data_IF_326080650912
#
_entry.id   IF_326080650912
#
_cell.length_a   1.000
_cell.length_b   1.000
_cell.length_c   1.000
_cell.angle_alpha   90.00
_cell.angle_beta   90.00
_cell.angle_gamma   90.00
#
_symmetry.space_group_name_H-M   'P 1'
#
loop_
_entity.id
_entity.type
_entity.pdbx_description
1 polymer ?
#
# COMPACT_ATOMS: atom_id res chain seq x y z
N UNK A 1 10.23 5.85 -9.97
CA UNK A 1 9.11 6.13 -9.83
C UNK A 1 8.82 5.98 -8.24
N UNK A 2 8.28 7.23 -7.84
CA UNK A 2 7.82 7.48 -6.29
C UNK A 2 6.20 6.98 -5.86
N UNK A 3 6.02 6.76 -5.59
CA UNK A 3 4.27 6.34 -4.41
C UNK A 3 3.41 7.27 -5.27
N UNK A 4 3.83 8.53 -4.76
CA UNK A 4 3.16 9.73 -5.07
C UNK A 4 2.89 10.04 -6.50
N UNK A 5 4.03 9.38 -7.29
CA UNK A 5 3.62 9.79 -8.97
C UNK A 5 2.99 8.47 -9.24
N UNK A 6 2.83 7.10 -8.77
CA UNK A 6 2.30 6.26 -9.41
C UNK A 6 0.63 6.22 -8.66
N UNK A 7 0.11 6.99 -7.62
CA UNK A 7 -1.16 7.20 -7.52
C UNK A 7 -1.55 8.51 -8.17
N UNK A 8 -0.98 9.25 -8.74
CA UNK A 8 -1.50 10.49 -9.65
C UNK A 8 -1.85 9.53 -10.75
N UNK A 9 -0.99 8.81 -11.67
CA UNK A 9 -0.87 7.91 -12.47
C UNK A 9 -2.30 7.15 -13.06
N UNK A 10 -2.82 6.44 -11.90
CA UNK A 10 -3.47 5.59 -11.86
C UNK A 10 -4.80 5.86 -11.39
N UNK A 11 -6.07 5.80 -11.91
CA UNK A 11 -7.14 5.95 -11.37
C UNK A 11 -7.99 4.92 -10.18
N UNK A 12 -9.13 5.19 -9.19
CA UNK A 12 -9.07 4.14 -8.38
C UNK A 12 -9.94 3.20 -9.20
N UNK A 13 -10.63 3.51 -9.99
CA UNK A 13 -11.50 2.46 -10.62
C UNK A 13 -10.89 1.10 -11.31
N UNK A 14 -9.66 1.60 -11.70
CA UNK A 14 -8.69 1.04 -12.29
C UNK A 14 -7.85 0.20 -11.35
N UNK A 15 -7.76 0.21 -10.65
CA UNK A 15 -6.97 -0.32 -9.45
C UNK A 15 -7.74 -1.41 -8.74
N UNK A 16 -9.60 -1.12 -8.21
CA UNK A 16 -10.41 -1.42 -7.47
C UNK A 16 -10.55 -3.27 -7.84
N UNK A 17 -10.24 -3.68 -9.12
CA UNK A 17 -10.54 -5.13 -9.53
C UNK A 17 -9.15 -5.37 -8.68
N UNK A 18 -8.05 -5.23 -8.71
CA UNK A 18 -6.87 -5.90 -8.02
C UNK A 18 -7.57 -5.51 -6.44
N UNK A 19 -7.81 -4.46 -6.20
CA UNK A 19 -7.82 -4.77 -4.66
C UNK A 19 -8.94 -5.34 -3.85
N UNK A 20 -10.19 -5.43 -4.38
CA UNK A 20 -11.05 -6.79 -4.09
C UNK A 20 -10.48 -7.75 -4.15
N UNK A 21 -9.82 -8.21 -5.37
CA UNK A 21 -9.07 -9.88 -5.25
C UNK A 21 -8.24 -9.79 -3.93
N UNK A 22 -7.30 -8.95 -3.31
CA UNK A 22 -6.41 -8.84 -2.31
C UNK A 22 -7.56 -9.05 -0.84
N UNK A 23 -8.77 -8.32 -0.99
CA UNK A 23 -9.63 -8.27 0.28
C UNK A 23 -10.27 -8.99 0.79
N UNK A 24 -10.48 -10.01 -0.06
CA UNK A 24 -11.80 -11.12 -0.06
C UNK A 24 -12.33 -11.44 1.11
N UNK A 25 -13.71 -10.84 1.21
CA UNK A 25 -14.03 -11.38 2.15
C UNK A 25 -14.54 -9.98 3.32
N UNK A 26 -14.07 -8.82 2.84
CA UNK A 26 -13.97 -7.36 3.45
C UNK A 26 -14.55 -6.43 2.82
N UNK A 27 -15.50 -6.43 2.26
CA UNK A 27 -16.02 -5.60 1.23
C UNK A 27 -17.12 -4.38 1.97
N UNK A 28 -17.07 -4.36 2.79
CA UNK A 28 -17.37 -3.11 3.26
C UNK A 28 -15.96 -1.66 3.88
N UNK A 29 -14.82 -2.53 3.32
CA UNK A 29 -13.82 -1.73 3.50
C UNK A 29 -13.44 -1.37 2.26
N UNK A 30 -14.31 -1.08 1.21
CA UNK A 30 -14.02 -0.30 -0.44
C UNK A 30 -13.93 0.74 -0.19
N UNK A 31 -14.79 1.41 0.18
CA UNK A 31 -15.03 3.08 0.53
C UNK A 31 -14.19 3.66 1.97
N UNK A 32 -13.40 2.98 2.47
CA UNK A 32 -12.35 3.15 3.49
C UNK A 32 -11.21 3.27 2.43
N UNK A 33 -10.67 2.73 1.38
CA UNK A 33 -10.03 2.62 0.50
C UNK A 33 -10.29 3.83 -0.16
N UNK A 34 -11.00 3.72 -0.70
CA UNK A 34 -11.63 5.31 -1.86
C UNK A 34 -10.70 6.26 -0.99
N UNK A 35 -11.36 6.60 0.38
CA UNK A 35 -11.12 7.80 1.36
C UNK A 35 -9.53 7.97 1.27
N UNK A 36 -9.08 6.83 1.34
CA UNK A 36 -7.30 6.41 1.37
C UNK A 36 -7.04 6.86 0.59
N UNK A 37 -7.25 6.34 -0.94
CA UNK A 37 -6.71 6.98 -2.19
C UNK A 37 -6.85 8.33 -2.11
N UNK A 38 -7.83 8.91 -2.04
CA UNK A 38 -8.16 10.06 -2.68
C UNK A 38 -7.16 11.23 -1.61
N UNK A 39 -7.10 10.68 -0.20
CA UNK A 39 -6.78 11.35 0.67
C UNK A 39 -4.90 11.51 -0.04
N UNK A 40 -4.30 10.37 -0.25
CA UNK A 40 -3.04 10.06 -0.75
C UNK A 40 -2.60 11.21 -1.74
N UNK A 41 -3.66 11.13 -2.97
CA UNK A 41 -3.41 12.51 -3.69
C UNK A 41 -3.91 13.75 -3.48
N UNK A 42 -4.25 14.25 -2.91
CA UNK A 42 -4.70 15.39 -1.85
C UNK A 42 -3.12 15.95 -0.77
N UNK A 43 -2.58 14.69 -0.54
CA UNK A 43 -1.15 14.90 0.55
C UNK A 43 0.29 15.25 -0.01
N UNK A 44 1.03 15.94 -0.01
CA UNK A 44 2.19 16.03 -0.82
C UNK A 44 3.16 15.24 0.31
N UNK A 45 4.60 14.23 -0.45
CA UNK A 45 5.72 13.91 -0.41
C UNK A 45 6.41 14.71 0.80
N UNK A 46 6.98 13.90 1.95
CA UNK A 46 8.15 14.72 2.94
C UNK A 46 9.41 14.86 2.14
N UNK A 47 9.90 16.31 1.69
CA UNK A 47 10.62 16.59 1.10
C UNK A 47 12.21 16.35 0.74
N UNK A 48 12.39 16.20 2.49
CA UNK A 48 13.71 15.56 2.78
C UNK A 48 13.84 14.00 3.16
N UNK A 49 12.39 13.08 3.30
CA UNK A 49 13.09 11.96 3.65
C UNK A 49 12.88 11.08 2.19
N UNK A 50 13.86 10.36 2.30
CA UNK A 50 14.49 9.20 1.57
C UNK A 50 14.00 7.76 2.04
N UNK A 51 13.37 6.85 1.45
CA UNK A 51 13.32 5.28 1.85
C UNK A 51 12.73 4.69 0.82
N UNK A 52 12.57 3.71 0.70
CA UNK A 52 11.88 2.66 -0.45
C UNK A 52 11.05 1.69 -0.12
N UNK A 53 10.12 1.49 -1.15
CA UNK A 53 9.32 0.50 -1.43
C UNK A 53 9.68 -1.01 -2.02
N UNK A 54 9.77 -2.05 -1.21
CA UNK A 54 10.46 -2.97 -1.99
C UNK A 54 8.78 -4.15 -2.73
N UNK A 55 8.72 -4.57 -3.58
CA UNK A 55 7.80 -5.42 -4.32
C UNK A 55 8.52 -6.68 -4.61
N UNK A 56 7.96 -7.45 -4.15
CA UNK A 56 8.68 -8.65 -3.79
C UNK A 56 7.93 -10.54 -3.95
N UNK A 57 8.35 -11.55 -3.66
CA UNK A 57 7.94 -12.57 -3.42
C UNK A 57 7.77 -12.84 -2.07
N UNK A 58 6.39 -12.83 -1.32
CA UNK A 58 6.39 -13.22 0.01
C UNK A 58 6.11 -14.61 0.10
N UNK A 59 5.99 -15.26 0.87
CA UNK A 59 5.53 -16.65 1.36
C UNK A 59 6.42 -17.86 0.97
N UNK A 60 5.80 -18.89 0.70
CA UNK A 60 6.54 -20.34 0.49
C UNK A 60 7.72 -20.86 1.18
N UNK A 61 8.47 -19.95 2.21
CA UNK A 61 9.06 -20.37 3.23
C UNK A 61 8.83 -21.44 4.08
N UNK A 62 7.21 -21.42 4.49
CA UNK A 62 6.93 -22.66 5.12
C UNK A 62 5.61 -24.25 4.16
N UNK A 63 6.09 -23.79 3.08
CA UNK A 63 5.36 -24.63 2.11
C UNK A 63 3.32 -23.84 1.63
N UNK A 64 3.78 -22.87 1.88
CA UNK A 64 2.26 -21.93 1.54
C UNK A 64 2.62 -21.21 0.05
N UNK A 65 1.98 -20.92 -0.74
CA UNK A 65 1.86 -20.63 -1.83
C UNK A 65 2.59 -19.16 -1.43
N UNK A 66 3.63 -18.96 -3.05
CA UNK A 66 4.20 -17.73 -2.90
C UNK A 66 3.23 -16.22 -3.39
N UNK A 67 3.05 -14.88 -3.02
CA UNK A 67 2.27 -14.67 -3.57
C UNK A 67 3.26 -12.65 -4.01
N UNK A 68 2.80 -12.37 -4.51
CA UNK A 68 3.88 -10.78 -4.60
C UNK A 68 2.96 -9.79 -3.64
N UNK A 69 3.94 -8.88 -2.79
CA UNK A 69 4.04 -8.34 -1.87
C UNK A 69 4.19 -6.90 -1.64
N UNK A 70 3.79 -5.98 -0.84
CA UNK A 70 4.81 -4.63 -0.89
C UNK A 70 5.37 -4.62 0.49
N UNK A 71 6.03 -4.26 0.78
CA UNK A 71 7.28 -3.69 2.15
C UNK A 71 7.79 -2.13 1.99
N UNK A 72 7.79 -2.30 3.13
CA UNK A 72 7.84 -1.10 3.53
C UNK A 72 7.54 -0.15 3.58
N UNK A 73 6.16 0.27 3.28
CA UNK A 73 4.76 0.97 4.13
C UNK A 73 4.55 1.29 4.74
N UNK A 74 4.01 -0.24 5.16
CA UNK A 74 2.94 -0.42 6.47
C UNK A 74 4.06 0.26 7.41
N UNK A 75 2.93 1.46 8.92
CA UNK A 75 4.03 1.58 10.07
C UNK A 75 4.46 3.86 9.46
N UNK A 76 4.64 3.78 8.33
CA UNK A 76 5.14 4.84 8.29
C UNK A 76 4.13 5.96 8.05
N UNK A 77 3.89 7.45 8.69
CA UNK A 77 3.17 8.34 8.09
C UNK A 77 2.81 8.79 6.41
N UNK A 78 1.56 8.75 5.71
CA UNK A 78 1.36 8.83 4.61
C UNK A 78 2.23 9.08 3.62
N UNK A 79 2.33 10.55 4.22
CA UNK A 79 3.24 11.70 3.68
C UNK A 79 5.11 10.99 3.39
N UNK A 80 5.97 10.20 4.64
CA UNK A 80 6.92 9.71 4.25
C UNK A 80 6.83 8.22 2.90
N UNK A 81 5.53 7.71 3.31
CA UNK A 81 5.37 6.78 2.65
C UNK A 81 5.63 7.42 0.64
N UNK A 82 4.68 8.32 0.46
CA UNK A 82 4.79 9.30 -0.82
C UNK A 82 5.84 9.95 -1.29
N UNK A 83 7.09 10.15 -0.51
CA UNK A 83 8.31 10.39 -0.63
C UNK A 83 9.16 8.54 -1.30
N UNK A 84 8.74 7.84 -1.16
CA UNK A 84 9.78 6.43 -1.60
C UNK A 84 9.41 5.85 -2.52
N UNK A 85 10.57 5.65 -3.02
CA UNK A 85 10.76 5.11 -4.51
C UNK A 85 10.44 3.77 -4.48
N UNK A 86 9.92 3.16 -5.55
CA UNK A 86 9.30 1.99 -5.72
C UNK A 86 10.40 1.18 -6.24
N UNK A 87 10.38 -0.13 -6.16
CA UNK A 87 11.69 -0.90 -6.26
C UNK A 87 10.91 -2.29 -6.41
N UNK A 88 11.25 -2.88 -7.76
CA UNK A 88 10.38 -4.45 -7.71
C UNK A 88 11.86 -5.28 -8.48
N UNK A 89 11.22 -6.29 -7.65
CA UNK A 89 12.02 -7.55 -7.83
C UNK A 89 12.18 -7.90 -9.45
N UNK A 90 13.57 -8.30 -9.38
CA UNK A 90 13.47 -9.12 -10.49
C UNK A 90 12.73 -9.87 -11.43
N UNK A 91 11.58 -10.19 -12.44
CA UNK A 91 10.61 -11.09 -12.94
C UNK A 91 9.67 -10.93 -12.25
N UNK A 92 8.87 -9.86 -11.46
CA UNK A 92 7.90 -9.31 -11.24
C UNK A 92 7.50 -8.41 -11.81
N UNK A 93 6.42 -8.73 -12.84
CA UNK A 93 5.69 -7.90 -13.88
C UNK A 93 4.09 -7.31 -13.42
N UNK A 94 4.16 -6.49 -12.60
CA UNK A 94 2.89 -5.64 -12.38
C UNK A 94 2.45 -4.68 -13.41
N UNK A 95 1.38 -4.49 -13.75
CA UNK A 95 0.92 -3.36 -13.91
C UNK A 95 0.87 -2.08 -12.91
N UNK A 96 1.05 -1.01 -13.60
CA UNK A 96 0.74 -0.24 -12.25
C UNK A 96 -0.63 0.08 -12.09
N UNK A 97 -2.12 -0.64 -12.53
CA UNK A 97 -2.80 -0.59 -11.53
C UNK A 97 -3.29 -1.85 -10.11
N UNK A 98 -2.47 -3.13 -11.30
CA UNK A 98 -2.18 -3.68 -9.74
C UNK A 98 -0.84 -3.37 -8.65
N UNK A 99 0.19 -2.85 -8.90
CA UNK A 99 0.95 -2.28 -8.45
C UNK A 99 0.77 -0.97 -7.13
N UNK A 100 0.00 0.10 -7.71
CA UNK A 100 -1.37 0.90 -6.87
C UNK A 100 -1.81 0.37 -5.81
N UNK A 101 -2.60 -1.00 -6.51
CA UNK A 101 -4.08 -1.71 -5.55
C UNK A 101 -2.66 -2.65 -4.78
N UNK A 102 -1.49 -3.08 -4.62
CA UNK A 102 -0.87 -3.99 -3.84
C UNK A 102 -0.37 -2.69 -2.54
N UNK A 103 0.48 -1.13 -3.02
CA UNK A 103 0.93 -0.25 -2.40
C UNK A 103 -0.41 0.21 -1.38
N UNK A 104 -1.37 0.54 -2.15
CA UNK A 104 -2.78 1.46 -0.70
C UNK A 104 -2.99 0.08 0.13
N UNK A 105 -3.20 -1.43 -0.60
CA UNK A 105 -3.39 -1.95 0.96
C UNK A 105 -2.47 -2.24 1.52
N UNK A 106 -0.96 -2.11 1.31
CA UNK A 106 0.12 -2.30 2.48
C UNK A 106 0.28 -1.01 3.52
N UNK A 107 0.07 0.38 3.03
CA UNK A 107 0.06 1.83 3.46
C UNK A 107 -1.08 1.61 4.45
N UNK A 108 -1.98 1.04 4.18
CA UNK A 108 -3.50 0.85 4.71
C UNK A 108 -3.55 -0.18 6.07
N UNK A 109 -2.41 -1.36 5.98
CA UNK A 109 -2.74 -2.30 6.91
C UNK A 109 -2.65 -1.99 8.31
N UNK A 110 -2.32 -1.22 8.85
CA UNK A 110 -2.47 -0.30 10.08
C UNK A 110 -3.74 0.43 10.90
N UNK A 111 -4.50 0.96 9.60
CA UNK A 111 -5.48 1.43 9.67
C UNK A 111 -5.71 2.58 8.27
N UNK A 112 -7.26 3.22 8.64
CA UNK A 112 -7.25 3.97 7.31
C UNK A 112 -7.15 5.32 7.99
N UNK A 113 -6.85 6.10 8.82
CA UNK A 113 -6.11 7.02 9.72
C UNK A 113 -4.78 6.93 10.73
N UNK A 114 -4.90 8.03 11.23
CA UNK A 114 -3.67 8.06 12.14
C UNK A 114 -3.90 7.89 13.67
N UNK A 115 -5.42 7.82 13.96
CA UNK A 115 -5.79 7.54 15.04
C UNK A 115 -6.21 6.04 15.46
N UNK A 116 -6.96 5.27 13.64
CA UNK A 116 -6.96 3.90 14.00
C UNK A 116 -5.32 3.23 13.79
N UNK A 117 -4.58 4.20 13.37
CA UNK A 117 -2.81 3.31 13.30
C UNK A 117 -2.51 3.40 14.91
N UNK A 118 -2.51 4.26 15.14
CA UNK A 118 -1.97 4.63 16.91
C UNK A 118 -2.80 3.01 17.57
N UNK A 119 -4.18 3.29 17.85
CA UNK A 119 -4.95 2.35 18.43
C UNK A 119 -4.59 0.89 17.61
N UNK A 120 -3.97 0.62 16.97
CA UNK A 120 -3.28 -0.70 16.09
C UNK A 120 -2.70 -1.25 16.71
N UNK A 121 -1.22 -0.60 16.88
CA UNK A 121 -0.46 -0.46 17.60
C UNK A 121 -0.52 -0.56 19.10
N UNK A 122 -1.40 0.14 19.82
CA UNK A 122 -1.67 0.04 21.39
C UNK A 122 -2.06 -1.17 21.57
N UNK A 123 -3.16 -1.91 20.77
CA UNK A 123 -3.64 -3.16 21.00
C UNK A 123 -3.07 -4.34 20.84
N UNK A 124 -1.64 -4.21 19.81
CA UNK A 124 -0.60 -4.94 19.52
C UNK A 124 0.84 -5.20 21.01
N UNK A 125 0.79 -4.20 21.44
CA UNK A 125 1.58 -3.56 22.76
C UNK A 125 1.19 -4.30 24.06
N UNK A 126 0.29 -4.16 23.78
CA UNK A 126 -0.96 -4.36 25.00
C UNK A 126 -0.74 -5.92 25.84
#
# INVERSE_FOLDING_TARGET
MTLKELVMRVSFEELLPYLKAMIKGHDNSVYAFREAYDRLRLMEPEPDFKGEIQVGWHGGMFGEDKWVGVSGLSGNYWNKGLSKEIIVEEGIHLTPNELAAHCLWEITFYGFSEKEIENTFERMLG
#
